data_IF_018626705386
#
_entry.id   IF_018626705386
#
_cell.length_a   1.000
_cell.length_b   1.000
_cell.length_c   1.000
_cell.angle_alpha   90.00
_cell.angle_beta   90.00
_cell.angle_gamma   90.00
#
_symmetry.space_group_name_H-M   'P 1'
#
loop_
_entity.id
_entity.type
_entity.pdbx_description
1 polymer ?
#
# COMPACT_ATOMS: atom_id res chain seq x y z
N UNK A 1 -14.24 -4.78 -1.09
CA UNK A 1 -14.25 -3.50 -0.83
C UNK A 1 -13.81 -3.37 0.68
N UNK A 2 -13.28 -3.02 1.28
CA UNK A 2 -12.79 -2.62 2.68
C UNK A 2 -12.92 -1.19 2.85
N UNK A 3 -13.92 -0.50 4.18
CA UNK A 3 -13.46 0.60 4.41
C UNK A 3 -13.43 1.17 5.60
N UNK A 4 -13.38 1.88 6.27
CA UNK A 4 -13.09 2.21 7.34
C UNK A 4 -14.82 3.14 8.02
N UNK A 5 -14.88 2.40 9.56
CA UNK A 5 -16.30 3.11 10.08
C UNK A 5 -15.33 4.14 11.39
N UNK A 6 -15.48 5.58 11.22
CA UNK A 6 -14.97 6.47 12.62
C UNK A 6 -16.17 6.52 13.74
N UNK A 7 -15.42 5.65 14.50
CA UNK A 7 -16.03 5.81 16.05
C UNK A 7 -16.05 4.49 16.59
N UNK A 8 -14.83 3.93 17.26
CA UNK A 8 -14.55 2.97 18.62
C UNK A 8 -13.59 3.19 19.20
N UNK A 9 -14.28 3.53 20.54
CA UNK A 9 -13.16 3.98 21.45
C UNK A 9 -11.98 2.87 21.90
N UNK A 10 -10.42 3.54 22.51
CA UNK A 10 -9.56 2.83 22.54
C UNK A 10 -9.42 1.45 22.81
N UNK A 11 -8.99 0.14 22.92
CA UNK A 11 -8.78 -0.85 23.55
C UNK A 11 -7.95 -0.28 24.16
N UNK A 12 -7.81 -0.54 25.82
CA UNK A 12 -7.02 -0.53 26.83
C UNK A 12 -5.95 -1.48 27.05
N UNK A 13 -5.87 -2.80 26.19
CA UNK A 13 -4.81 -3.35 26.92
C UNK A 13 -3.90 -3.62 25.28
N UNK A 14 -3.17 -2.61 25.59
CA UNK A 14 -1.89 -2.51 24.33
C UNK A 14 -1.00 -2.25 24.48
N UNK A 15 -0.35 -2.08 26.07
CA UNK A 15 0.85 -2.00 26.33
C UNK A 15 1.61 -2.39 25.36
N UNK A 16 2.72 -1.31 25.15
CA UNK A 16 4.44 -1.64 24.42
C UNK A 16 3.99 -1.47 22.83
N UNK A 17 4.11 0.11 22.43
CA UNK A 17 4.96 0.78 21.65
C UNK A 17 5.31 1.91 22.02
N UNK A 18 6.05 2.33 22.76
CA UNK A 18 6.63 4.21 23.13
C UNK A 18 6.55 4.69 21.28
N UNK A 19 5.56 5.59 21.64
CA UNK A 19 5.17 6.49 20.60
C UNK A 19 5.95 6.19 19.19
N UNK A 20 6.39 5.13 18.28
CA UNK A 20 6.67 5.25 17.25
C UNK A 20 6.61 6.24 16.26
N UNK A 21 7.51 7.41 16.28
CA UNK A 21 7.64 8.70 15.51
C UNK A 21 6.55 8.13 14.05
N UNK A 22 5.90 9.12 13.33
CA UNK A 22 5.54 8.68 12.01
C UNK A 22 5.95 8.54 11.24
N UNK A 23 5.80 7.55 10.12
CA UNK A 23 6.90 7.61 9.59
C UNK A 23 6.55 8.94 8.27
N UNK A 24 7.99 9.54 7.93
CA UNK A 24 7.63 10.27 6.57
C UNK A 24 7.50 9.92 5.41
N UNK A 25 6.61 9.87 4.89
CA UNK A 25 6.39 9.85 3.39
C UNK A 25 6.72 11.01 2.61
N UNK A 26 6.82 10.96 1.12
CA UNK A 26 7.29 11.50 0.08
C UNK A 26 6.35 11.22 -1.06
N UNK A 27 6.19 11.86 -1.83
CA UNK A 27 6.03 11.68 -3.41
C UNK A 27 7.03 10.99 -4.26
N UNK A 28 6.98 9.72 -4.69
CA UNK A 28 8.00 9.54 -5.43
C UNK A 28 8.52 9.84 -6.58
N UNK A 29 8.87 9.84 -7.27
CA UNK A 29 9.76 10.39 -8.23
C UNK A 29 9.96 9.24 -9.69
N UNK A 30 9.67 9.86 -10.68
CA UNK A 30 9.90 9.12 -11.96
C UNK A 30 11.00 8.28 -12.52
N UNK A 31 11.97 9.25 -11.93
CA UNK A 31 13.36 8.09 -12.15
C UNK A 31 12.93 6.97 -11.38
N UNK A 32 12.56 6.69 -10.00
CA UNK A 32 12.47 5.62 -8.89
C UNK A 32 11.70 4.49 -9.56
N UNK A 33 10.94 4.80 -10.61
CA UNK A 33 10.02 3.75 -11.47
C UNK A 33 10.53 2.14 -11.46
N UNK A 34 11.48 1.82 -11.63
CA UNK A 34 12.21 0.36 -12.02
C UNK A 34 12.34 0.40 -10.08
N UNK A 35 13.48 0.89 -9.32
CA UNK A 35 13.06 0.74 -7.83
C UNK A 35 11.55 0.00 -7.40
N UNK A 36 10.54 0.78 -7.23
CA UNK A 36 9.56 0.93 -7.19
C UNK A 36 9.16 -0.15 -7.38
N UNK A 37 9.34 -0.69 -8.89
CA UNK A 37 8.39 -1.86 -9.35
C UNK A 37 9.40 -3.13 -8.81
N UNK A 38 10.21 -2.93 -8.80
CA UNK A 38 11.17 -4.22 -8.12
C UNK A 38 10.48 -4.43 -6.66
N UNK A 39 10.52 -3.21 -5.67
CA UNK A 39 10.45 -3.59 -4.90
C UNK A 39 8.77 -4.07 -4.23
N UNK A 40 7.96 -3.92 -5.22
CA UNK A 40 6.59 -4.54 -5.69
C UNK A 40 6.65 -5.35 -5.46
N UNK A 41 7.33 -5.60 -6.79
CA UNK A 41 6.94 -7.55 -7.54
C UNK A 41 7.46 -8.06 -6.32
N UNK A 42 8.63 -7.59 -5.47
CA UNK A 42 9.38 -8.49 -4.18
C UNK A 42 8.73 -8.73 -3.42
N UNK A 43 7.22 -8.04 -3.27
CA UNK A 43 6.70 -8.34 -1.82
C UNK A 43 4.76 -8.77 -2.37
N UNK A 44 5.12 -8.82 -3.61
CA UNK A 44 3.58 -9.53 -4.17
C UNK A 44 4.08 -11.04 -4.83
N UNK A 45 4.94 -10.97 -5.68
CA UNK A 45 4.91 -11.89 -6.81
C UNK A 45 6.37 -12.60 -6.44
N UNK A 46 6.24 -14.44 -6.98
CA UNK A 46 7.53 -15.10 -7.16
C UNK A 46 8.09 -15.51 -5.48
N UNK A 47 9.33 -16.34 -5.59
CA UNK A 47 9.86 -16.96 -4.36
C UNK A 47 10.10 -15.69 -3.43
N UNK A 48 10.61 -14.38 -3.60
CA UNK A 48 10.72 -13.28 -2.85
C UNK A 48 9.92 -12.84 -1.91
N UNK A 49 8.70 -12.82 -2.55
CA UNK A 49 7.65 -12.07 -1.54
C UNK A 49 6.95 -13.44 -0.43
N UNK A 50 7.55 -14.74 -0.69
CA UNK A 50 7.42 -16.05 0.56
C UNK A 50 8.23 -15.47 1.94
N UNK A 51 9.62 -14.19 1.86
CA UNK A 51 10.02 -14.53 2.93
C UNK A 51 9.17 -13.32 3.64
N UNK A 52 8.08 -12.55 3.07
CA UNK A 52 7.00 -11.75 4.33
C UNK A 52 6.34 -12.68 4.87
N UNK A 53 5.25 -11.87 5.58
CA UNK A 53 4.01 -12.48 6.09
C UNK A 53 2.91 -12.96 5.44
N UNK A 54 2.79 -12.26 3.82
CA UNK A 54 1.83 -12.42 3.36
C UNK A 54 2.19 -12.58 1.78
N UNK A 55 1.85 -13.01 1.19
CA UNK A 55 2.12 -13.40 -0.61
C UNK A 55 0.45 -13.47 -1.06
N UNK A 56 0.90 -13.01 -2.82
CA UNK A 56 -0.02 -13.38 -3.96
C UNK A 56 0.75 -14.41 -4.53
N UNK A 57 1.94 -15.35 -4.83
CA UNK A 57 3.18 -15.42 -5.02
C UNK A 57 2.10 -17.58 -5.41
N UNK A 58 1.07 -17.98 -4.62
CA UNK A 58 0.16 -18.96 -4.70
C UNK A 58 -0.97 -18.95 -5.64
N UNK A 59 -1.58 -17.50 -5.69
CA UNK A 59 -2.63 -17.02 -6.51
C UNK A 59 -2.47 -16.27 -7.84
N UNK A 60 -1.42 -15.85 -7.95
CA UNK A 60 -1.09 -15.21 -8.87
C UNK A 60 0.26 -15.14 -9.55
N UNK A 61 0.27 -15.60 -10.46
CA UNK A 61 1.76 -14.98 -11.43
C UNK A 61 1.56 -13.82 -12.03
N UNK A 62 3.08 -13.33 -13.09
CA UNK A 62 3.13 -12.71 -13.45
C UNK A 62 3.93 -11.51 -12.68
N UNK A 63 3.95 -10.52 -13.01
CA UNK A 63 3.84 -8.85 -12.39
C UNK A 63 2.77 -8.34 -11.84
N UNK A 64 3.04 -7.75 -10.72
CA UNK A 64 2.03 -6.76 -10.10
C UNK A 64 2.14 -5.30 -11.12
N UNK A 65 3.29 -5.11 -11.06
CA UNK A 65 3.22 -3.79 -11.83
C UNK A 65 4.63 -4.02 -12.66
N UNK A 66 4.94 -2.84 -13.31
CA UNK A 66 5.47 -2.46 -14.23
C UNK A 66 6.68 -1.02 -14.58
N UNK A 67 7.78 -0.79 -15.01
CA UNK A 67 8.35 0.87 -14.46
C UNK A 67 7.70 1.78 -15.60
N UNK A 68 6.67 0.97 -16.28
CA UNK A 68 6.26 2.02 -17.69
C UNK A 68 4.30 2.15 -16.52
N UNK A 69 4.15 1.20 -16.52
CA UNK A 69 2.65 1.82 -15.69
C UNK A 69 2.79 2.43 -14.65
N UNK A 70 4.10 2.73 -13.71
CA UNK A 70 4.01 3.25 -13.21
C UNK A 70 4.45 4.88 -12.95
N UNK A 71 5.40 5.09 -14.00
CA UNK A 71 5.77 6.33 -14.83
C UNK A 71 4.41 6.99 -15.18
N UNK A 72 3.79 6.16 -15.72
CA UNK A 72 2.01 6.31 -16.26
C UNK A 72 1.42 6.88 -15.11
N UNK A 73 0.97 6.30 -14.44
CA UNK A 73 0.99 6.71 -12.53
C UNK A 73 1.18 8.14 -12.20
N UNK A 74 2.76 7.79 -12.34
CA UNK A 74 2.99 9.70 -11.31
C UNK A 74 2.89 10.63 -12.70
N UNK A 75 2.79 10.45 -14.00
CA UNK A 75 3.20 11.17 -15.07
C UNK A 75 1.60 12.42 -14.84
N UNK A 76 0.93 12.36 -13.51
CA UNK A 76 -0.19 13.06 -13.30
C UNK A 76 0.61 14.67 -13.07
N UNK A 77 -0.48 15.70 -13.85
CA UNK A 77 0.16 17.03 -13.69
C UNK A 77 0.17 17.61 -12.13
N UNK A 78 1.22 18.22 -11.95
CA UNK A 78 1.42 18.65 -10.84
C UNK A 78 0.75 19.24 -9.81
N UNK A 79 -0.21 20.00 -10.66
CA UNK A 79 -1.50 20.65 -10.06
C UNK A 79 -2.54 20.49 -9.75
N UNK A 80 -2.84 18.83 -10.49
CA UNK A 80 -4.16 18.21 -9.61
C UNK A 80 -4.04 16.71 -9.28
N UNK A 81 -3.20 17.03 -8.24
CA UNK A 81 -2.33 15.48 -7.15
C UNK A 81 -4.00 14.64 -7.34
N UNK A 82 -4.63 14.11 -8.10
CA UNK A 82 -5.50 13.41 -7.43
C UNK A 82 -5.08 11.64 -7.22
N UNK A 83 -3.57 11.43 -7.90
CA UNK A 83 -3.08 10.29 -7.19
C UNK A 83 -1.64 10.25 -7.32
N UNK A 84 -1.28 9.43 -5.80
CA UNK A 84 -0.18 9.66 -5.62
C UNK A 84 0.57 8.47 -5.74
N UNK A 85 1.83 8.35 -5.68
CA UNK A 85 2.70 7.08 -5.30
C UNK A 85 3.67 7.69 -4.17
N UNK A 86 3.32 7.42 -2.90
CA UNK A 86 4.11 7.77 -1.50
C UNK A 86 4.84 6.69 -1.09
N UNK A 87 6.19 7.31 -1.13
CA UNK A 87 7.08 6.50 -0.67
C UNK A 87 8.00 6.61 1.11
N UNK A 88 8.68 5.55 1.75
CA UNK A 88 9.58 5.59 2.61
C UNK A 88 10.44 5.00 2.70
N UNK A 89 11.32 5.59 2.64
CA UNK A 89 13.17 5.81 2.59
C UNK A 89 13.90 4.84 3.50
N UNK A 90 13.02 4.62 4.73
CA UNK A 90 13.66 4.13 5.99
C UNK A 90 14.16 5.26 7.21
N UNK A 91 14.66 4.24 8.28
CA UNK A 91 15.19 5.11 8.86
C UNK A 91 16.78 5.83 8.81
N UNK A 92 17.89 5.26 8.02
CA UNK A 92 18.47 6.04 7.91
C UNK A 92 18.62 7.18 6.47
N UNK A 93 18.15 7.97 7.13
CA UNK A 93 17.91 9.31 6.16
C UNK A 93 19.46 9.74 5.25
N UNK A 94 19.55 8.67 4.27
CA UNK A 94 20.00 9.31 3.16
C UNK A 94 19.40 9.32 2.09
N UNK A 95 18.84 10.64 1.20
CA UNK A 95 18.98 10.79 0.16
C UNK A 95 20.15 10.50 -1.09
N UNK A 96 21.00 8.74 -0.78
CA UNK A 96 21.73 8.65 -1.50
C UNK A 96 21.06 8.18 -2.54
N UNK A 97 21.69 8.38 -3.93
CA UNK A 97 21.29 7.25 -5.48
C UNK A 97 21.88 5.88 -5.00
N UNK A 98 20.66 5.61 -5.22
CA UNK A 98 21.19 3.95 -4.89
C UNK A 98 20.26 2.67 -3.74
N UNK A 99 19.96 3.94 -2.70
CA UNK A 99 19.09 2.93 -1.87
C UNK A 99 17.56 2.34 -1.98
N UNK A 100 17.52 1.66 -2.25
CA UNK A 100 15.30 0.94 -2.12
C UNK A 100 14.96 1.42 -1.32
N UNK A 101 13.70 1.78 -1.61
CA UNK A 101 12.83 2.14 -0.80
C UNK A 101 12.24 0.70 0.11
N UNK A 102 12.15 1.47 1.22
CA UNK A 102 11.92 0.39 2.35
C UNK A 102 10.15 -0.18 2.12
N UNK A 103 9.43 0.69 1.42
CA UNK A 103 7.66 0.68 1.59
C UNK A 103 7.02 1.74 0.55
N UNK A 104 6.23 1.78 -0.10
CA UNK A 104 5.60 2.46 -0.55
C UNK A 104 3.66 2.17 -0.88
N UNK A 105 2.75 3.44 -1.02
CA UNK A 105 1.40 2.72 -1.10
C UNK A 105 0.91 4.11 -2.13
N UNK A 106 0.00 3.27 -2.31
CA UNK A 106 -0.51 3.93 -3.84
C UNK A 106 -1.82 4.77 -3.18
N UNK A 107 -2.26 5.96 -3.80
CA UNK A 107 -2.98 6.34 -3.06
C UNK A 107 -4.00 7.25 -4.53
N UNK A 108 -5.35 6.97 -4.64
CA UNK A 108 -5.97 7.73 -5.58
C UNK A 108 -7.29 8.60 -4.74
N UNK A 109 -7.34 10.18 -5.22
CA UNK A 109 -8.76 10.95 -4.83
C UNK A 109 -9.70 9.86 -5.68
N UNK A 110 -10.65 9.94 -5.15
CA UNK A 110 -12.44 9.67 -5.52
C UNK A 110 -13.27 10.26 -4.71
N UNK A 111 -13.55 11.74 -5.00
CA UNK A 111 -14.49 12.87 -4.58
C UNK A 111 -13.70 12.38 -2.94
N UNK A 112 -15.06 12.67 -2.04
CA UNK A 112 -14.54 13.00 -0.64
C UNK A 112 -13.98 11.28 -0.31
N UNK A 113 -13.74 10.66 -0.84
CA UNK A 113 -12.75 9.23 -0.38
C UNK A 113 -11.42 9.78 -0.97
N UNK A 114 -10.40 8.30 -0.65
CA UNK A 114 -9.31 7.95 -0.94
C UNK A 114 -9.41 6.58 -0.94
N UNK A 115 -9.22 6.09 -2.78
CA UNK A 115 -8.53 4.84 -2.87
C UNK A 115 -7.03 4.54 -2.32
N UNK A 116 -7.16 3.40 -1.77
CA UNK A 116 -5.73 2.90 -1.05
C UNK A 116 -5.33 1.55 -2.12
N UNK A 117 -4.18 1.52 -2.61
CA UNK A 117 -3.53 0.45 -3.39
C UNK A 117 -1.86 0.32 -3.37
N UNK A 118 -2.04 -1.43 -3.66
CA UNK A 118 -0.04 -1.25 -3.45
C UNK A 118 0.69 -0.84 -2.19
N UNK A 119 0.02 -0.65 -1.13
CA UNK A 119 0.63 -0.95 0.07
C UNK A 119 1.54 -2.29 0.21
N UNK A 120 3.04 -1.59 0.07
CA UNK A 120 3.91 -2.64 0.10
C UNK A 120 4.90 -2.37 1.00
N UNK A 121 5.32 -3.20 1.11
CA UNK A 121 7.07 -3.22 2.40
C UNK A 121 7.53 -4.31 2.01
N UNK A 122 8.99 -3.80 2.02
CA UNK A 122 10.08 -5.47 1.38
C UNK A 122 9.85 -5.97 2.24
N UNK A 123 10.10 -7.86 1.56
CA UNK A 123 8.98 -8.93 2.49
C UNK A 123 10.04 -9.10 3.59
N UNK A 124 11.53 -8.57 4.08
CA UNK A 124 12.37 -9.43 4.68
C UNK A 124 12.46 -8.04 6.33
N UNK A 125 12.11 -7.16 6.23
CA UNK A 125 10.72 -5.62 6.84
C UNK A 125 9.57 -6.20 7.14
N UNK A 126 8.86 -6.75 6.70
CA UNK A 126 7.37 -7.15 6.97
C UNK A 126 7.72 -7.70 8.50
N UNK A 127 6.48 -7.69 8.89
CA UNK A 127 6.04 -7.71 10.24
C UNK A 127 6.78 -6.59 11.97
N UNK A 128 7.59 -5.86 11.03
CA UNK A 128 8.29 -5.09 12.24
C UNK A 128 7.62 -3.56 12.57
N UNK A 129 6.38 -3.35 12.24
CA UNK A 129 5.45 -2.41 12.29
C UNK A 129 5.40 -1.39 10.93
N UNK A 130 5.70 -1.53 10.15
CA UNK A 130 6.12 -0.61 8.81
C UNK A 130 4.92 -0.42 8.27
N UNK A 131 4.36 -1.79 7.88
CA UNK A 131 2.84 -1.75 7.21
C UNK A 131 2.13 -1.04 8.00
N UNK A 132 1.53 -0.72 9.54
CA UNK A 132 0.71 -0.20 10.13
C UNK A 132 0.97 1.25 9.67
N UNK A 133 2.27 1.35 10.37
CA UNK A 133 2.67 3.12 10.31
C UNK A 133 2.46 3.35 8.66
N UNK A 134 2.71 2.56 7.74
CA UNK A 134 2.83 3.15 6.25
C UNK A 134 0.66 3.82 6.00
N UNK A 135 -0.07 2.53 6.71
CA UNK A 135 -1.18 2.46 6.62
C UNK A 135 -1.81 4.31 7.12
N UNK A 136 -1.40 4.63 8.72
CA UNK A 136 -1.37 5.87 9.15
C UNK A 136 -1.45 6.97 8.44
N UNK A 137 -0.02 7.37 8.07
CA UNK A 137 0.70 7.76 7.53
C UNK A 137 -0.23 8.20 6.07
N UNK A 138 -0.24 6.88 5.41
CA UNK A 138 -1.16 7.36 4.02
C UNK A 138 -2.35 7.93 4.31
N UNK A 139 -3.41 7.39 5.27
CA UNK A 139 -4.48 7.79 5.83
C UNK A 139 -4.42 9.69 6.55
N UNK A 140 -4.01 9.64 7.26
CA UNK A 140 -3.27 11.48 7.74
C UNK A 140 -3.23 12.25 6.21
N UNK A 141 -1.97 11.68 5.31
CA UNK A 141 -1.59 12.16 4.02
C UNK A 141 -3.21 12.43 3.05
N UNK A 142 -3.81 11.52 2.67
CA UNK A 142 -5.31 11.56 1.86
C UNK A 142 -5.98 12.30 2.99
N UNK A 143 -6.49 12.38 4.26
CA UNK A 143 -7.34 13.33 4.94
C UNK A 143 -6.65 14.77 4.66
N UNK A 144 -5.57 15.00 5.16
CA UNK A 144 -5.15 16.71 5.06
C UNK A 144 -4.93 17.31 3.29
N UNK A 145 -4.41 15.99 2.29
CA UNK A 145 -4.28 17.02 1.40
C UNK A 145 -5.94 17.15 0.31
N UNK A 146 -6.23 15.73 0.72
CA UNK A 146 -7.54 15.76 -0.24
C UNK A 146 -8.91 15.85 0.84
N UNK A 147 -8.79 16.46 1.95
CA UNK A 147 -10.02 16.53 2.62
C UNK A 147 -10.66 14.84 2.81
N UNK A 148 -9.67 13.77 2.88
CA UNK A 148 -10.89 12.34 2.47
C UNK A 148 -11.26 12.32 3.52
N UNK A 149 -12.80 11.21 3.39
CA UNK A 149 -13.54 11.36 5.12
C UNK A 149 -13.01 9.71 4.86
N UNK A 150 -12.86 9.01 3.86
CA UNK A 150 -12.63 7.15 3.42
C UNK A 150 -12.01 7.23 2.82
N UNK A 151 -11.07 6.15 3.61
CA UNK A 151 -10.13 5.00 2.40
C UNK A 151 -10.58 4.02 1.87
N UNK A 152 -10.94 3.86 0.77
CA UNK A 152 -11.51 2.48 0.29
C UNK A 152 -10.09 1.85 -0.29
N UNK A 153 -10.77 0.60 -0.04
CA UNK A 153 -9.40 -0.29 -1.01
C UNK A 153 -10.35 -1.64 -1.71
N UNK A 154 -9.26 -2.60 -2.25
CA UNK A 154 -9.94 -3.83 -3.06
C UNK A 154 -8.59 -5.29 -2.57
N UNK A 155 -9.43 -5.91 -1.59
CA UNK A 155 -8.63 -6.81 -1.23
C UNK A 155 -9.40 -8.18 -2.10
N UNK A 156 -7.87 -9.59 -2.31
CA UNK A 156 -8.28 -10.66 -2.82
C UNK A 156 -8.91 -11.85 -1.79
N UNK A 157 -10.12 -11.62 -2.21
CA UNK A 157 -10.73 -12.68 -1.18
C UNK A 157 -10.18 -13.65 -0.53
N UNK A 158 -9.04 -15.12 -1.57
CA UNK A 158 -8.54 -15.96 -0.99
C UNK A 158 -7.31 -15.18 -0.15
N UNK A 159 -7.32 -14.22 0.60
CA UNK A 159 -6.72 -13.84 1.09
C UNK A 159 -6.68 -13.19 3.14
N UNK A 160 -7.96 -14.05 3.84
CA UNK A 160 -8.43 -14.00 4.80
C UNK A 160 -7.14 -13.72 5.99
N UNK A 161 -6.29 -13.79 5.55
CA UNK A 161 -4.87 -12.96 6.54
C UNK A 161 -5.02 -11.73 6.59
N UNK A 162 -4.91 -11.40 5.28
CA UNK A 162 -4.70 -9.79 4.56
C UNK A 162 -6.18 -9.00 5.48
N UNK A 163 -7.29 -9.63 4.82
CA UNK A 163 -8.41 -9.10 5.38
C UNK A 163 -8.40 -8.35 6.94
N UNK A 164 -8.43 -9.66 7.59
CA UNK A 164 -8.10 -9.93 8.89
C UNK A 164 -7.23 -8.88 9.18
N UNK A 165 -6.37 -8.54 8.62
CA UNK A 165 -5.37 -7.58 9.23
C UNK A 165 -6.06 -6.18 8.96
N UNK A 166 -6.39 -6.28 8.30
CA UNK A 166 -7.48 -4.80 7.55
C UNK A 166 -8.28 -3.96 8.71
N UNK A 167 -9.21 -5.51 8.89
CA UNK A 167 -10.55 -5.36 10.34
C UNK A 167 -10.18 -5.25 11.55
N UNK A 168 -8.70 -5.47 11.94
CA UNK A 168 -8.05 -5.22 13.27
C UNK A 168 -7.91 -3.81 13.28
N UNK A 169 -7.58 -2.94 11.95
CA UNK A 169 -7.23 -1.63 12.28
C UNK A 169 -8.30 -0.59 11.47
N UNK A 170 -9.92 -1.26 11.82
CA UNK A 170 -10.81 -0.61 12.12
C UNK A 170 -11.73 -0.34 10.69
N UNK A 171 -10.87 -1.06 9.43
CA UNK A 171 -11.75 -1.93 8.20
C UNK A 171 -12.55 -2.19 8.26
N UNK A 172 -13.87 -2.20 7.21
CA UNK A 172 -15.31 -3.40 7.25
C UNK A 172 -15.36 -3.51 5.93
N UNK A 173 -15.72 -4.70 5.62
CA UNK A 173 -16.15 -5.52 4.25
C UNK A 173 -17.50 -4.41 4.39
N UNK A 174 -17.56 -4.09 2.56
CA UNK A 174 -18.38 -3.39 2.38
C UNK A 174 -19.57 -4.24 1.89
N UNK A 175 -19.29 -5.64 1.39
CA UNK A 175 -19.94 -6.59 1.13
C UNK A 175 -19.97 -6.48 -0.65
N UNK A 176 -19.44 -5.27 -1.25
CA UNK A 176 -19.39 -5.17 -2.82
C UNK A 176 -17.95 -5.97 -2.73
N UNK A 177 -18.15 -6.49 -4.04
CA UNK A 177 -17.52 -7.39 -4.57
C UNK A 177 -16.81 -7.55 -6.02
N UNK A 178 -15.38 -7.31 -6.89
CA UNK A 178 -15.88 -6.92 -8.09
C UNK A 178 -14.60 -8.86 -9.04
N UNK A 179 -15.39 -9.03 -9.73
CA UNK A 179 -14.51 -9.84 -10.66
C UNK A 179 -12.99 -10.03 -10.69
N UNK A 180 -12.41 -10.62 -10.87
CA UNK A 180 -11.14 -10.23 -11.08
C UNK A 180 -10.79 -10.37 -12.81
N UNK A 181 -10.22 -8.88 -13.11
CA UNK A 181 -9.87 -8.53 -14.31
C UNK A 181 -8.83 -9.56 -15.12
N UNK A 182 -9.57 -10.53 -15.31
CA UNK A 182 -9.47 -11.97 -16.10
C UNK A 182 -8.74 -11.07 -17.63
N UNK A 183 -7.33 -11.47 -18.06
CA UNK A 183 -7.43 -11.12 -19.20
C UNK A 183 -6.22 -9.70 -19.29
N UNK A 184 -6.31 -8.68 -17.98
CA UNK A 184 -5.38 -8.14 -17.76
C UNK A 184 -4.11 -8.44 -17.29
N UNK A 185 -3.11 -8.14 -17.85
CA UNK A 185 -1.73 -9.25 -17.33
C UNK A 185 -1.06 -7.80 -16.05
N UNK A 186 -1.49 -6.69 -16.03
CA UNK A 186 -1.27 -5.80 -15.29
C UNK A 186 -1.65 -6.50 -13.79
N UNK A 187 -2.47 -7.26 -13.53
CA UNK A 187 -3.12 -8.04 -11.91
C UNK A 187 -2.47 -9.14 -11.85
N UNK A 188 -1.57 -9.93 -12.81
CA UNK A 188 -1.12 -10.81 -12.75
C UNK A 188 -2.25 -11.96 -13.29
N UNK A 189 -1.77 -12.93 -13.52
CA UNK A 189 -2.30 -14.01 -14.12
C UNK A 189 -2.80 -15.05 -13.07
N UNK A 190 -4.36 -15.48 -12.73
CA UNK A 190 -4.63 -16.38 -11.66
C UNK A 190 -3.55 -17.75 -12.19
N UNK A 191 -3.43 -18.97 -11.12
CA UNK A 191 -2.88 -19.75 -11.01
C UNK A 191 -3.67 -21.16 -10.96
#
# INVERSE_FOLDING_TARGET
MLAPSHGAPPDPLGEGDAAARPLTLRPARRDEADALSALVNSAYRGDPSRAGWTTEADLLGGQRTDPAALREFMATDETALDRVLLVYDGTAGGTGLGRLPEACVQLERRGDDAYLGMLTVQPVRQASGIGKRLLDAAEGWAAARWGARTIIMTVITQRPELIAWYERRGYHATGETAPFPYGDTRFGEPK
#
